data_IF_284698715525
#
_entry.id   IF_284698715525
#
_cell.length_a   1.000
_cell.length_b   1.000
_cell.length_c   1.000
_cell.angle_alpha   90.00
_cell.angle_beta   90.00
_cell.angle_gamma   90.00
#
_symmetry.space_group_name_H-M   'P 1'
#
loop_
_entity.id
_entity.type
_entity.pdbx_description
1 polymer ?
#
# COMPACT_ATOMS: atom_id res chain seq x y z
N UNK A 1 -11.29 -34.16 40.30
CA UNK A 1 -10.69 -34.61 39.02
C UNK A 1 -10.56 -32.90 38.84
N UNK A 2 -9.09 -32.48 38.60
CA UNK A 2 -8.98 -31.54 37.65
C UNK A 2 -8.77 -31.06 35.99
N UNK A 3 -9.69 -30.14 35.60
CA UNK A 3 -9.04 -29.53 33.69
C UNK A 3 -8.33 -30.04 33.11
N UNK A 4 -9.83 -30.26 32.01
CA UNK A 4 -9.68 -30.87 30.85
C UNK A 4 -10.67 -29.64 30.22
N UNK A 5 -10.29 -28.69 30.07
CA UNK A 5 -11.21 -27.09 29.45
C UNK A 5 -9.32 -26.10 29.13
N UNK A 6 -9.27 -26.64 28.21
CA UNK A 6 -8.38 -25.06 27.91
C UNK A 6 -7.44 -25.71 26.34
N UNK A 7 -8.01 -26.66 25.86
CA UNK A 7 -7.45 -26.23 24.44
C UNK A 7 -8.56 -26.27 23.21
N UNK A 8 -9.46 -26.80 22.93
CA UNK A 8 -10.43 -26.14 21.88
C UNK A 8 -10.72 -24.64 21.46
N UNK A 9 -10.22 -23.33 22.74
CA UNK A 9 -10.65 -22.25 22.35
C UNK A 9 -9.51 -21.32 21.59
N UNK A 10 -8.48 -21.91 22.21
CA UNK A 10 -6.55 -21.00 21.50
C UNK A 10 -7.19 -21.85 19.75
N UNK A 11 -7.64 -23.10 19.33
CA UNK A 11 -7.68 -23.65 18.14
C UNK A 11 -8.52 -22.20 17.04
N UNK A 12 -10.15 -22.09 17.41
CA UNK A 12 -10.88 -21.55 17.05
C UNK A 12 -10.64 -20.38 17.15
N UNK A 13 -9.77 -19.62 18.09
CA UNK A 13 -9.44 -18.36 18.05
C UNK A 13 -8.49 -17.87 16.76
N UNK A 14 -7.50 -19.61 16.60
CA UNK A 14 -6.59 -19.36 15.84
C UNK A 14 -7.23 -19.53 14.19
N UNK A 15 -7.89 -20.19 14.18
CA UNK A 15 -9.06 -20.40 12.58
C UNK A 15 -9.35 -19.15 12.57
N UNK A 16 -10.28 -18.50 13.51
CA UNK A 16 -10.96 -17.53 13.01
C UNK A 16 -9.73 -16.15 13.16
N UNK A 17 -8.53 -16.11 13.59
CA UNK A 17 -7.78 -15.34 13.20
C UNK A 17 -6.97 -14.91 11.57
N UNK A 18 -6.77 -16.93 11.18
CA UNK A 18 -6.24 -17.00 10.10
C UNK A 18 -7.13 -16.25 9.40
N UNK A 19 -8.64 -16.51 9.06
CA UNK A 19 -9.45 -16.06 8.53
C UNK A 19 -9.33 -14.55 8.33
N UNK A 20 -9.25 -13.94 9.66
CA UNK A 20 -9.36 -12.50 9.68
C UNK A 20 -8.13 -12.04 8.76
N UNK A 21 -6.62 -12.13 9.21
CA UNK A 21 -5.69 -11.93 9.00
C UNK A 21 -5.56 -12.15 7.25
N UNK A 22 -6.22 -13.28 6.95
CA UNK A 22 -6.23 -13.79 5.49
C UNK A 22 -7.43 -12.31 4.15
N UNK A 23 -8.06 -11.85 5.33
CA UNK A 23 -9.57 -10.75 5.16
C UNK A 23 -8.68 -10.03 4.85
N UNK A 24 -7.61 -9.27 5.72
CA UNK A 24 -7.37 -8.12 5.99
C UNK A 24 -6.21 -7.98 4.76
N UNK A 25 -5.31 -8.70 4.82
CA UNK A 25 -4.27 -9.12 3.55
C UNK A 25 -4.95 -8.91 2.56
N UNK A 26 -6.26 -9.70 1.62
CA UNK A 26 -6.70 -9.57 0.71
C UNK A 26 -7.28 -8.19 0.58
N UNK A 27 -8.25 -7.65 1.26
CA UNK A 27 -8.60 -5.74 1.17
C UNK A 27 -7.42 -4.81 0.82
N UNK A 28 -6.34 -5.13 1.70
CA UNK A 28 -4.96 -4.21 1.35
C UNK A 28 -4.88 -4.31 0.07
N UNK A 29 -4.28 -5.71 -0.18
CA UNK A 29 -3.49 -6.22 -1.52
C UNK A 29 -4.71 -5.75 -2.85
N UNK A 30 -6.10 -5.75 -2.81
CA UNK A 30 -6.95 -5.01 -3.75
C UNK A 30 -6.88 -3.78 -4.17
N UNK A 31 -6.90 -3.29 -2.95
CA UNK A 31 -6.86 -1.55 -2.60
C UNK A 31 -4.97 -1.17 -3.30
N UNK A 32 -4.51 -1.92 -2.71
CA UNK A 32 -2.86 -1.71 -3.09
C UNK A 32 -3.20 -1.93 -4.84
N UNK A 33 -3.73 -3.06 -5.40
CA UNK A 33 -3.70 -2.72 -6.91
C UNK A 33 -5.13 -2.10 -7.63
N UNK A 34 -5.72 -1.22 -7.37
CA UNK A 34 -6.77 -0.32 -7.59
C UNK A 34 -6.01 0.58 -7.29
N UNK A 35 -5.53 0.87 -6.59
CA UNK A 35 -4.36 2.58 -6.78
C UNK A 35 -3.22 2.45 -7.22
N UNK A 36 -2.74 1.53 -8.01
CA UNK A 36 -1.74 1.01 -8.71
C UNK A 36 -2.32 1.32 -9.95
N UNK A 37 -3.70 0.46 -10.54
CA UNK A 37 -4.21 0.63 -11.61
C UNK A 37 -4.47 2.27 -12.27
N UNK A 38 -4.86 2.73 -10.79
CA UNK A 38 -5.16 4.46 -11.68
C UNK A 38 -4.33 5.38 -11.29
N UNK A 39 -2.66 5.05 -10.99
CA UNK A 39 -2.00 5.87 -11.13
C UNK A 39 -1.47 5.39 -12.42
N UNK A 40 -1.62 4.28 -12.59
CA UNK A 40 -0.51 3.90 -14.20
C UNK A 40 -1.68 4.73 -15.20
N UNK A 41 -3.09 4.45 -15.09
CA UNK A 41 -3.22 5.20 -16.37
C UNK A 41 -3.67 6.73 -16.15
N UNK A 42 -3.02 7.42 -14.73
CA UNK A 42 -2.91 8.65 -14.67
C UNK A 42 -1.57 8.93 -15.73
N UNK A 43 -0.49 8.33 -15.48
CA UNK A 43 1.02 8.34 -15.38
C UNK A 43 0.69 8.02 -17.57
N UNK A 44 0.04 6.86 -17.96
CA UNK A 44 -0.51 6.70 -19.40
C UNK A 44 -0.91 8.34 -20.10
N UNK A 45 -1.95 8.81 -19.54
CA UNK A 45 -3.01 9.68 -20.35
C UNK A 45 -2.74 11.35 -20.04
N UNK A 46 -1.59 11.51 -18.80
CA UNK A 46 -1.53 12.59 -18.65
C UNK A 46 0.23 12.88 -18.67
N UNK A 47 1.08 12.18 -18.74
CA UNK A 47 1.82 12.09 -19.16
C UNK A 47 2.93 11.33 -19.81
N UNK A 48 2.16 10.50 -20.63
CA UNK A 48 2.81 9.60 -21.60
C UNK A 48 3.97 9.03 -21.47
N UNK A 49 3.65 8.69 -20.28
CA UNK A 49 4.64 7.25 -19.71
C UNK A 49 4.27 5.95 -19.94
N UNK A 50 5.58 5.09 -20.57
CA UNK A 50 5.54 3.93 -20.50
C UNK A 50 5.20 3.08 -19.77
N UNK A 51 4.84 2.71 -18.68
CA UNK A 51 5.18 1.62 -17.34
C UNK A 51 4.91 0.10 -18.13
N UNK A 52 6.73 -0.34 -18.10
CA UNK A 52 6.86 -1.67 -18.29
C UNK A 52 6.29 -2.55 -17.02
N UNK A 53 5.16 -3.40 -16.95
CA UNK A 53 4.82 -4.60 -16.19
C UNK A 53 5.89 -5.35 -15.73
N UNK A 54 6.13 -5.67 -14.84
CA UNK A 54 7.28 -6.74 -14.12
C UNK A 54 6.02 -7.69 -13.75
N UNK A 55 6.67 -8.81 -14.09
CA UNK A 55 5.95 -10.65 -14.16
C UNK A 55 5.63 -10.25 -12.15
N UNK A 56 6.51 -10.00 -11.30
CA UNK A 56 6.03 -10.29 -9.95
C UNK A 56 5.62 -8.77 -9.24
N UNK A 57 4.85 -7.98 -10.27
CA UNK A 57 4.22 -6.79 -9.82
C UNK A 57 2.65 -6.87 -9.31
N UNK A 58 2.44 -7.03 -8.07
CA UNK A 58 0.88 -7.08 -7.37
C UNK A 58 0.50 -5.91 -7.27
N UNK A 59 1.43 -4.32 -7.63
CA UNK A 59 1.57 -3.12 -6.81
C UNK A 59 2.49 -1.95 -8.21
N UNK A 60 2.27 -1.15 -8.30
CA UNK A 60 3.09 -0.33 -9.06
C UNK A 60 4.61 0.29 -8.01
N UNK A 61 5.33 0.12 -8.40
CA UNK A 61 6.71 0.79 -8.21
C UNK A 61 8.29 -0.48 -8.12
N UNK A 62 8.96 -0.31 -8.46
CA UNK A 62 10.12 -1.18 -7.96
C UNK A 62 10.20 -0.91 -6.46
N UNK A 63 9.57 0.21 -5.78
CA UNK A 63 9.66 0.11 -4.70
C UNK A 63 8.85 1.41 -4.14
N UNK A 64 7.69 0.91 -3.20
CA UNK A 64 6.72 2.00 -2.39
C UNK A 64 6.13 1.90 -1.30
N UNK A 65 5.59 2.94 -0.81
CA UNK A 65 4.92 2.82 0.56
C UNK A 65 3.53 2.94 0.03
N UNK A 66 2.54 2.33 1.02
CA UNK A 66 1.15 2.95 0.78
C UNK A 66 0.98 3.17 2.58
N UNK A 67 0.73 4.22 2.94
CA UNK A 67 0.11 5.52 4.06
C UNK A 67 -1.48 4.64 4.25
N UNK A 68 -2.35 4.35 5.13
CA UNK A 68 -3.50 4.67 5.61
C UNK A 68 -3.46 6.06 6.72
N UNK A 69 -3.71 6.83 6.57
CA UNK A 69 -3.75 8.56 7.49
C UNK A 69 -5.02 8.45 8.05
N UNK A 70 -5.20 7.85 9.20
CA UNK A 70 -6.56 8.04 9.90
C UNK A 70 -6.58 9.88 10.54
N UNK A 71 -5.65 10.22 10.66
CA UNK A 71 -5.52 11.74 11.26
C UNK A 71 -4.26 12.46 11.07
N UNK A 72 -4.14 13.17 11.89
CA UNK A 72 -2.61 13.95 12.00
C UNK A 72 -1.98 13.12 12.80
N UNK A 73 -2.58 12.14 13.87
CA UNK A 73 -1.45 11.31 14.69
C UNK A 73 -1.26 10.12 14.78
N UNK A 74 -2.04 9.51 13.63
CA UNK A 74 -2.31 8.11 13.26
C UNK A 74 -2.16 7.76 11.60
N UNK A 75 -1.06 7.05 11.63
CA UNK A 75 -0.87 6.35 10.07
C UNK A 75 -0.46 5.14 10.28
N UNK A 76 -0.92 4.12 9.51
CA UNK A 76 -0.30 2.62 9.26
C UNK A 76 0.16 2.71 7.67
N UNK A 77 1.41 1.96 7.62
CA UNK A 77 2.34 2.15 6.84
C UNK A 77 2.71 0.92 6.05
N UNK A 78 2.64 0.50 4.98
CA UNK A 78 3.17 -0.52 4.33
C UNK A 78 4.05 0.15 3.35
N UNK A 79 4.99 -1.09 3.19
CA UNK A 79 6.74 -0.86 2.73
C UNK A 79 6.89 -1.29 2.05
N UNK A 80 7.52 -1.64 0.64
CA UNK A 80 7.48 -2.91 0.11
C UNK A 80 8.84 -2.82 -1.08
N UNK A 81 9.88 -3.10 -0.96
CA UNK A 81 10.84 -3.41 -1.99
C UNK A 81 10.97 -4.80 -2.39
N UNK A 82 10.54 -4.30 -4.12
CA UNK A 82 11.05 -5.41 -5.23
C UNK A 82 12.38 -5.83 -5.49
N UNK A 83 12.74 -6.65 -6.04
CA UNK A 83 11.97 -8.26 -6.11
C UNK A 83 12.06 -8.93 -4.36
N UNK A 84 12.21 -8.52 -3.48
CA UNK A 84 12.57 -9.20 -2.82
C UNK A 84 11.26 -9.54 -1.92
N UNK A 85 9.94 -9.19 -2.05
CA UNK A 85 8.98 -9.19 -1.95
C UNK A 85 8.66 -9.37 -0.38
N UNK A 86 9.25 -8.77 0.60
CA UNK A 86 9.12 -8.78 1.89
C UNK A 86 8.13 -6.93 1.51
N UNK A 87 7.01 -7.30 2.45
CA UNK A 87 6.34 -6.16 2.93
C UNK A 87 6.39 -6.18 4.30
N UNK A 88 7.14 -5.06 4.35
CA UNK A 88 6.74 -4.08 6.46
C UNK A 88 5.44 -3.63 6.45
N UNK A 89 5.35 -3.63 7.92
CA UNK A 89 4.19 -2.87 8.06
C UNK A 89 4.64 -2.09 9.56
N UNK A 90 4.37 -1.14 9.27
CA UNK A 90 4.28 0.06 10.41
C UNK A 90 3.53 0.49 10.80
N UNK A 91 3.07 1.21 12.19
CA UNK A 91 1.84 1.68 13.27
C UNK A 91 2.94 2.91 13.74
N UNK A 92 2.19 4.03 13.57
CA UNK A 92 3.37 5.21 14.34
C UNK A 92 3.19 5.48 15.29
N UNK A 93 1.73 5.62 15.90
CA UNK A 93 1.14 6.49 17.22
C UNK A 93 0.37 5.38 17.62
N UNK A 94 -1.13 5.63 17.12
CA UNK A 94 -2.32 4.94 18.36
C UNK A 94 -2.54 3.67 17.36
N UNK A 95 -2.60 2.32 18.42
CA UNK A 95 -2.77 1.12 18.35
C UNK A 95 -4.81 1.14 18.32
N UNK A 96 -5.34 2.08 18.76
CA UNK A 96 -6.90 2.27 18.53
C UNK A 96 -7.75 2.54 17.68
N UNK A 97 -7.04 3.13 16.53
CA UNK A 97 -7.71 3.48 15.96
C UNK A 97 -7.34 2.50 14.30
N UNK A 98 -6.50 1.60 14.36
CA UNK A 98 -6.04 1.03 13.34
C UNK A 98 -6.83 -0.57 13.96
N UNK A 99 -6.70 -0.92 15.11
CA UNK A 99 -7.54 -1.82 15.54
C UNK A 99 -9.26 -1.85 15.19
N UNK A 100 -9.67 -0.34 15.33
CA UNK A 100 -10.81 -0.47 15.04
C UNK A 100 -11.25 -0.65 13.58
N UNK A 101 -10.34 -0.25 12.66
CA UNK A 101 -9.98 0.02 11.52
C UNK A 101 -9.99 -1.89 11.16
N UNK A 102 -9.33 -2.54 11.82
CA UNK A 102 -8.71 -3.98 11.38
C UNK A 102 -10.25 -4.82 11.47
N UNK A 103 -10.75 -4.49 12.44
CA UNK A 103 -11.97 -5.12 13.56
C UNK A 103 -13.36 -4.86 12.43
N UNK A 104 -13.25 -3.50 11.65
CA UNK A 104 -14.25 -3.51 10.91
C UNK A 104 -14.28 -3.76 9.41
N UNK A 105 -12.69 -4.26 8.59
CA UNK A 105 -12.44 -5.33 7.58
C UNK A 105 -13.20 -6.31 8.16
N UNK A 106 -12.45 -7.22 9.09
CA UNK A 106 -12.80 -8.54 9.27
C UNK A 106 -14.26 -8.93 9.48
N UNK A 107 -15.01 -7.70 10.04
CA UNK A 107 -16.60 -8.07 9.75
C UNK A 107 -17.67 -7.43 9.05
N UNK A 108 -17.02 -6.51 8.09
CA UNK A 108 -17.77 -6.10 6.94
C UNK A 108 -17.15 -6.36 5.55
N UNK A 109 -16.07 -7.05 5.60
CA UNK A 109 -15.31 -7.09 4.20
C UNK A 109 -15.28 -6.28 3.01
N UNK A 110 -15.51 -4.18 3.80
CA UNK A 110 -15.58 -4.01 2.91
C UNK A 110 -14.72 -2.66 3.95
N UNK A 111 -14.07 -1.32 2.85
CA UNK A 111 -12.93 -0.27 3.40
C UNK A 111 -13.77 0.29 4.39
N UNK A 112 -13.58 0.97 5.68
CA UNK A 112 -13.92 2.03 6.29
C UNK A 112 -13.89 3.11 6.12
N UNK A 113 -14.88 4.25 4.94
CA UNK A 113 -14.42 5.04 4.02
C UNK A 113 -14.52 6.24 5.00
N UNK A 114 -15.26 6.29 5.85
CA UNK A 114 -15.41 7.36 6.93
C UNK A 114 -14.25 7.25 8.42
N UNK A 115 -13.51 6.04 8.18
CA UNK A 115 -12.75 6.01 9.49
C UNK A 115 -11.06 6.66 9.37
N UNK A 116 -10.69 7.28 7.84
CA UNK A 116 -9.48 7.55 7.60
C UNK A 116 -9.72 8.86 7.09
N UNK A 117 -8.87 9.73 6.33
CA UNK A 117 -8.50 10.59 6.00
C UNK A 117 -8.12 10.47 4.71
N UNK A 118 -7.47 10.02 4.11
CA UNK A 118 -6.78 9.54 3.08
C UNK A 118 -5.83 8.77 3.23
N UNK A 119 -5.68 8.13 1.87
CA UNK A 119 -4.61 6.80 1.42
C UNK A 119 -3.30 8.06 0.76
N UNK A 120 -2.22 7.69 1.01
CA UNK A 120 -0.70 8.14 0.81
C UNK A 120 -0.23 7.28 -0.32
N UNK A 121 0.25 7.58 -1.14
CA UNK A 121 1.10 6.15 -1.76
C UNK A 121 2.17 6.84 -2.78
N UNK A 122 3.25 6.32 -2.50
CA UNK A 122 4.76 7.09 -2.67
C UNK A 122 5.03 5.89 -3.63
N UNK A 123 5.93 5.94 -4.79
CA UNK A 123 7.03 4.96 -5.27
C UNK A 123 7.79 5.50 -5.94
N UNK A 124 8.74 4.58 -6.37
CA UNK A 124 9.79 4.42 -7.06
C UNK A 124 9.33 3.37 -8.17
N UNK A 125 10.02 3.74 -9.68
CA UNK A 125 10.05 3.06 -10.71
C UNK A 125 11.16 3.21 -11.41
N UNK A 126 12.31 2.38 -10.86
CA UNK A 126 13.76 2.20 -11.62
C UNK A 126 13.24 1.54 -13.16
N UNK A 127 14.39 1.92 -14.34
CA UNK A 127 14.31 1.31 -15.41
C UNK A 127 14.45 0.01 -16.09
N UNK A 128 13.99 -0.30 -16.41
CA UNK A 128 14.07 -1.54 -17.36
C UNK A 128 14.82 -1.40 -18.60
N UNK A 129 15.72 -1.93 -19.02
CA UNK A 129 16.23 -2.26 -20.36
C UNK A 129 15.33 -3.13 -21.51
N UNK A 130 15.01 -1.63 -22.04
CA UNK A 130 14.62 -1.38 -23.29
C UNK A 130 13.08 -0.72 -23.02
N UNK A 131 12.73 0.32 -21.84
CA UNK A 131 12.10 1.19 -22.21
C UNK A 131 12.51 2.59 -22.65
N UNK A 132 11.85 3.75 -23.58
CA UNK A 132 11.84 4.41 -24.16
C UNK A 132 12.34 5.61 -23.78
N UNK A 133 12.74 5.50 -22.23
CA UNK A 133 13.55 6.76 -21.15
C UNK A 133 14.80 6.35 -21.01
N UNK A 134 15.86 7.05 -21.60
CA UNK A 134 17.49 6.47 -21.41
C UNK A 134 17.47 6.84 -19.99
N UNK A 135 17.48 6.47 -18.85
CA UNK A 135 18.70 6.46 -17.63
C UNK A 135 17.66 7.36 -16.42
N UNK A 136 16.39 7.22 -16.76
CA UNK A 136 16.01 8.16 -15.62
C UNK A 136 14.84 7.52 -14.87
N UNK A 137 14.44 8.08 -13.44
CA UNK A 137 12.97 7.34 -12.57
C UNK A 137 12.27 7.56 -12.37
N UNK A 138 11.40 7.30 -11.98
CA UNK A 138 9.57 8.01 -12.07
C UNK A 138 9.11 7.97 -10.08
N UNK A 139 9.49 8.83 -9.68
CA UNK A 139 9.20 8.78 -8.49
C UNK A 139 7.79 9.63 -8.84
N UNK A 140 6.71 9.45 -7.91
CA UNK A 140 5.55 9.57 -7.00
C UNK A 140 5.09 9.54 -6.12
N UNK A 141 4.11 10.55 -5.47
CA UNK A 141 3.55 10.89 -4.56
C UNK A 141 1.77 11.14 -5.09
N UNK A 142 0.88 10.07 -4.56
CA UNK A 142 -0.33 10.19 -4.85
C UNK A 142 -1.47 10.40 -3.40
N UNK A 143 -2.22 11.24 -3.27
CA UNK A 143 -2.94 10.98 -1.94
C UNK A 143 -4.25 10.92 -2.93
N UNK A 144 -5.54 9.60 -1.76
CA UNK A 144 -6.30 9.24 -2.29
C UNK A 144 -7.57 9.58 -1.21
N UNK A 145 -8.59 9.95 -1.59
CA UNK A 145 -9.37 9.67 -0.53
C UNK A 145 -10.60 8.39 -1.20
N UNK A 146 -11.13 7.60 -0.55
CA UNK A 146 -12.27 6.62 -1.02
C UNK A 146 -13.47 7.17 -0.21
N UNK A 147 -14.39 6.82 -1.06
CA UNK A 147 -15.81 7.14 -1.24
C UNK A 147 -16.27 5.36 -1.03
N UNK A 148 -17.25 5.19 -0.75
CA UNK A 148 -18.59 4.32 -0.86
C UNK A 148 -18.33 3.46 -2.41
N UNK A 149 -18.17 4.76 -3.28
CA UNK A 149 -18.58 4.37 -4.86
C UNK A 149 -16.67 4.19 -5.55
N UNK A 150 -15.94 5.45 -5.11
CA UNK A 150 -14.62 5.18 -6.18
C UNK A 150 -13.34 5.69 -4.59
N UNK A 151 -12.10 5.64 -5.78
CA UNK A 151 -11.02 6.23 -5.07
C UNK A 151 -10.69 7.23 -6.02
N UNK A 152 -10.55 8.80 -5.40
CA UNK A 152 -10.54 9.87 -6.37
C UNK A 152 -8.98 10.77 -5.33
N UNK A 153 -8.47 10.78 -6.46
CA UNK A 153 -6.81 11.58 -6.36
C UNK A 153 -7.29 12.80 -6.16
N UNK A 154 -6.80 13.29 -5.13
CA UNK A 154 -6.77 14.46 -4.37
C UNK A 154 -5.56 15.44 -4.46
N UNK A 155 -5.09 14.99 -4.44
CA UNK A 155 -3.57 15.54 -4.53
C UNK A 155 -2.47 14.73 -5.30
N UNK A 156 -1.33 14.75 -5.90
CA UNK A 156 -0.46 14.28 -6.32
C UNK A 156 0.60 15.35 -7.07
N UNK A 157 2.08 14.38 -6.42
CA UNK A 157 3.58 15.26 -7.57
C UNK A 157 4.11 14.23 -7.94
N UNK A 158 4.84 14.44 -9.23
CA UNK A 158 4.93 13.34 -10.11
C UNK A 158 6.93 13.99 -10.40
N UNK A 159 7.73 13.18 -10.24
CA UNK A 159 9.19 13.92 -10.80
C UNK A 159 9.86 12.82 -11.79
N UNK A 160 10.61 12.72 -12.41
CA UNK A 160 11.71 12.55 -13.22
C UNK A 160 12.92 12.69 -12.74
N UNK A 161 13.71 11.43 -12.25
CA UNK A 161 14.96 11.24 -11.76
C UNK A 161 15.72 10.82 -13.00
N UNK A 162 16.96 12.02 -12.87
CA UNK A 162 18.01 11.75 -13.70
C UNK A 162 18.91 11.84 -13.16
N UNK A 163 19.60 10.50 -13.29
CA UNK A 163 20.99 10.10 -12.73
C UNK A 163 21.06 9.78 -11.60
N UNK A 164 21.84 8.54 -11.09
CA UNK A 164 22.25 7.27 -10.33
C UNK A 164 21.88 7.73 -8.88
N UNK A 165 22.60 9.20 -8.69
CA UNK A 165 22.84 9.72 -7.27
C UNK A 165 21.39 10.25 -7.06
N UNK A 166 20.49 11.09 -8.18
CA UNK A 166 18.97 11.46 -7.86
C UNK A 166 18.23 10.43 -7.01
N UNK A 167 18.90 8.95 -7.78
CA UNK A 167 17.88 7.79 -7.74
C UNK A 167 17.98 7.16 -6.03
N UNK A 168 19.09 7.32 -5.93
CA UNK A 168 19.74 6.56 -4.38
C UNK A 168 19.54 7.48 -3.61
N UNK A 169 19.49 9.05 -3.61
CA UNK A 169 19.47 9.59 -2.58
C UNK A 169 17.64 10.25 -2.27
N UNK A 170 16.78 9.78 -3.47
CA UNK A 170 15.45 9.65 -3.05
C UNK A 170 14.74 8.58 -2.47
N UNK A 171 15.49 7.48 -2.45
CA UNK A 171 15.56 6.01 -2.42
C UNK A 171 15.74 5.96 -1.07
N UNK A 172 16.92 6.59 -0.22
CA UNK A 172 17.26 6.42 1.46
C UNK A 172 16.52 7.40 1.94
N UNK A 173 16.13 8.46 1.20
CA UNK A 173 15.68 9.50 1.95
C UNK A 173 13.66 9.40 2.49
N UNK A 174 13.35 8.80 2.16
CA UNK A 174 11.90 8.33 1.99
C UNK A 174 11.71 7.37 2.52
N UNK A 175 12.59 6.27 3.05
CA UNK A 175 12.58 5.00 3.82
C UNK A 175 13.39 4.77 5.09
#
# INVERSE_FOLDING_TARGET
MRKIILICILLFSVLLNLSSQSRFNRIIDSLENNISQLIANDLIVNYNFVISQRPWWTCLGDSYELKIVFDEECTYTIVSNKPDDSKHHKLDKSYTKFRLFNLHLNNQNELPYNFFKYFKYIFLIGKKEGDLFSGDAIFGEYKFKATPLELIIIDKKIETLTGEDKIIEKYNADW
#
